data_IF_834122621861
#
_entry.id   IF_834122621861
#
_cell.length_a   1.000
_cell.length_b   1.000
_cell.length_c   1.000
_cell.angle_alpha   90.00
_cell.angle_beta   90.00
_cell.angle_gamma   90.00
#
_symmetry.space_group_name_H-M   'P 1'
#
loop_
_entity.id
_entity.type
_entity.pdbx_description
1 polymer ?
#
# COMPACT_ATOMS: atom_id res chain seq x y z
N UNK A 1 -43.73 38.61 6.46
CA UNK A 1 -43.42 36.94 5.04
C UNK A 1 -42.93 38.37 4.06
N UNK A 2 -41.45 38.30 3.90
CA UNK A 2 -40.81 38.37 2.48
C UNK A 2 -39.70 37.17 2.24
N UNK A 3 -39.28 36.51 1.55
CA UNK A 3 -38.76 35.26 1.67
C UNK A 3 -37.64 36.14 -0.32
N UNK A 4 -36.64 34.99 0.22
CA UNK A 4 -35.85 35.09 -0.53
C UNK A 4 -34.76 36.11 -0.83
N UNK A 5 -33.56 36.08 -1.28
CA UNK A 5 -32.58 35.49 -1.90
C UNK A 5 -30.77 35.44 -0.85
N UNK A 6 -30.25 34.38 -0.61
CA UNK A 6 -29.00 34.38 -0.26
C UNK A 6 -28.33 34.56 -1.80
N UNK A 7 -27.71 35.52 -1.44
CA UNK A 7 -26.19 35.76 -2.86
C UNK A 7 -25.13 35.21 -2.26
N UNK A 8 -24.96 33.71 -1.53
CA UNK A 8 -23.61 33.35 -1.80
C UNK A 8 -22.60 33.18 -3.50
N UNK A 9 -22.29 34.62 -4.30
CA UNK A 9 -21.45 34.60 -4.88
C UNK A 9 -20.05 34.37 -4.27
N UNK A 10 -19.34 33.12 -3.67
CA UNK A 10 -18.34 32.79 -3.83
C UNK A 10 -17.11 32.40 -4.72
N UNK A 11 -17.53 33.35 -5.73
CA UNK A 11 -16.79 33.46 -7.02
C UNK A 11 -14.85 34.14 -6.27
N UNK A 12 -14.65 33.65 -5.85
CA UNK A 12 -13.18 33.97 -5.62
C UNK A 12 -12.21 32.87 -6.30
N UNK A 13 -11.68 33.86 -7.55
CA UNK A 13 -10.92 32.98 -8.19
C UNK A 13 -9.34 32.93 -8.12
N UNK A 14 -9.42 32.76 -6.74
CA UNK A 14 -7.85 32.22 -6.24
C UNK A 14 -7.96 31.21 -5.41
N UNK A 15 -6.63 30.28 -5.65
CA UNK A 15 -7.05 28.85 -5.33
C UNK A 15 -6.51 29.20 -4.02
N UNK A 16 -7.41 28.82 -2.72
CA UNK A 16 -7.24 29.08 -0.78
C UNK A 16 -6.10 28.25 -0.50
N UNK A 17 -5.30 28.32 0.09
CA UNK A 17 -5.03 26.75 0.41
C UNK A 17 -5.82 26.21 1.55
N UNK A 18 -5.39 25.03 1.86
CA UNK A 18 -6.37 23.92 2.25
C UNK A 18 -5.95 24.15 3.55
N UNK A 19 -7.20 24.04 4.57
CA UNK A 19 -7.18 23.95 5.82
C UNK A 19 -6.59 22.47 6.86
N UNK A 20 -5.46 22.31 7.51
CA UNK A 20 -4.88 21.94 8.31
C UNK A 20 -5.75 20.19 8.40
N UNK A 21 -6.37 20.43 9.04
CA UNK A 21 -8.43 19.25 9.17
C UNK A 21 -8.11 18.79 7.90
N UNK A 22 -8.30 19.27 7.03
CA UNK A 22 -8.59 18.42 5.31
C UNK A 22 -7.18 17.66 5.37
N UNK A 23 -6.26 17.79 5.35
CA UNK A 23 -4.84 17.30 4.75
C UNK A 23 -4.64 16.73 5.80
N UNK A 24 -4.85 16.48 7.25
CA UNK A 24 -4.95 15.15 8.26
C UNK A 24 -6.09 14.28 7.82
N UNK A 25 -6.89 14.51 7.34
CA UNK A 25 -8.23 13.78 7.10
C UNK A 25 -8.01 13.04 5.97
N UNK A 26 -7.59 13.80 4.62
CA UNK A 26 -7.43 12.95 3.69
C UNK A 26 -6.33 11.89 3.66
N UNK A 27 -5.16 12.81 4.37
CA UNK A 27 -4.02 11.64 4.75
C UNK A 27 -3.56 10.14 5.31
N UNK A 28 -5.21 10.26 6.31
CA UNK A 28 -5.51 8.89 6.97
C UNK A 28 -6.32 8.13 6.53
N UNK A 29 -6.74 8.64 5.23
CA UNK A 29 -7.51 7.88 4.11
C UNK A 29 -7.48 6.87 3.67
N UNK A 30 -6.10 6.52 3.38
CA UNK A 30 -5.48 5.08 2.77
C UNK A 30 -4.91 4.30 3.64
N UNK A 31 -5.18 4.20 5.02
CA UNK A 31 -4.45 3.74 5.71
C UNK A 31 -4.44 1.86 5.91
N UNK A 32 -5.63 2.04 5.51
CA UNK A 32 -6.40 0.53 5.98
C UNK A 32 -5.48 -0.50 4.44
N UNK A 33 -5.89 0.20 3.60
CA UNK A 33 -4.86 -0.13 1.78
C UNK A 33 -3.42 -0.27 2.51
N UNK A 34 -2.49 0.68 2.85
CA UNK A 34 -1.43 0.75 3.28
C UNK A 34 -1.13 -0.59 4.10
N UNK A 35 -1.48 -0.70 5.43
CA UNK A 35 -1.44 -1.76 6.41
C UNK A 35 -1.71 -3.15 6.11
N UNK A 36 -2.89 -3.73 5.41
CA UNK A 36 -3.02 -4.61 4.34
C UNK A 36 -1.94 -4.73 3.33
N UNK A 37 -1.79 -4.01 2.56
CA UNK A 37 -0.47 -4.16 1.56
C UNK A 37 1.03 -4.21 2.28
N UNK A 38 1.41 -3.78 3.05
CA UNK A 38 2.44 -4.02 4.20
C UNK A 38 2.23 -5.80 4.74
N UNK A 39 1.11 -5.83 4.69
CA UNK A 39 1.17 -7.86 5.65
C UNK A 39 1.34 -8.16 4.38
N UNK A 40 0.40 -8.07 3.17
CA UNK A 40 -0.03 -8.96 2.02
C UNK A 40 1.64 -8.93 1.20
N UNK A 41 2.33 -8.11 1.06
CA UNK A 41 3.57 -8.48 0.62
C UNK A 41 4.26 -8.55 1.62
N UNK A 42 4.47 -8.63 3.01
CA UNK A 42 5.81 -9.19 3.70
C UNK A 42 5.04 -10.81 4.10
N UNK A 43 4.04 -10.89 4.21
CA UNK A 43 3.20 -12.34 5.21
C UNK A 43 2.86 -13.52 4.39
N UNK A 44 2.51 -13.11 2.96
CA UNK A 44 1.53 -14.00 2.35
C UNK A 44 1.93 -15.07 2.06
N UNK A 45 2.96 -14.61 1.26
CA UNK A 45 3.54 -15.91 0.62
C UNK A 45 4.65 -17.00 2.09
N UNK A 46 4.59 -16.60 3.00
CA UNK A 46 5.25 -17.05 4.01
C UNK A 46 4.04 -17.53 5.07
N UNK A 47 3.00 -16.82 5.07
CA UNK A 47 1.70 -18.10 5.81
C UNK A 47 1.23 -19.07 4.76
N UNK A 48 1.07 -18.78 3.55
CA UNK A 48 0.78 -20.04 2.65
C UNK A 48 1.49 -21.07 3.20
N UNK A 49 3.16 -21.17 2.55
CA UNK A 49 4.15 -22.34 3.00
C UNK A 49 4.02 -22.14 4.18
N UNK A 50 3.73 -21.86 4.89
CA UNK A 50 4.02 -22.30 6.62
C UNK A 50 2.61 -23.38 6.59
N UNK A 51 1.54 -23.21 6.51
CA UNK A 51 0.30 -23.71 5.96
C UNK A 51 0.38 -24.97 5.26
N UNK A 52 1.38 -24.95 4.11
CA UNK A 52 1.90 -26.14 3.40
C UNK A 52 1.38 -26.28 2.16
N UNK A 53 1.23 -25.60 1.76
CA UNK A 53 1.39 -25.15 0.27
C UNK A 53 2.16 -25.02 -0.50
N UNK A 54 2.44 -25.70 -1.74
CA UNK A 54 3.67 -25.47 -2.09
C UNK A 54 4.07 -24.07 -2.30
N UNK A 55 5.18 -23.85 -2.60
CA UNK A 55 6.10 -22.73 -3.31
C UNK A 55 5.39 -22.27 -4.46
N UNK A 56 5.40 -23.33 -5.55
CA UNK A 56 3.91 -22.67 -6.84
C UNK A 56 2.89 -22.36 -6.47
N UNK A 57 1.71 -22.98 -5.71
CA UNK A 57 0.56 -22.96 -5.63
C UNK A 57 0.31 -21.49 -4.77
N UNK A 58 1.32 -21.46 -3.60
CA UNK A 58 1.21 -19.71 -2.83
C UNK A 58 1.47 -19.02 -4.16
N UNK A 59 2.47 -18.68 -5.07
CA UNK A 59 2.81 -17.60 -5.69
C UNK A 59 2.29 -17.62 -7.00
N UNK A 60 1.51 -18.85 -7.38
CA UNK A 60 -0.07 -18.42 -8.04
C UNK A 60 -1.25 -17.76 -6.91
N UNK A 61 -1.65 -18.17 -5.54
CA UNK A 61 -2.71 -17.05 -5.31
C UNK A 61 -1.65 -15.64 -4.93
N UNK A 62 -0.56 -15.34 -4.92
CA UNK A 62 -0.33 -13.65 -4.83
C UNK A 62 -0.30 -13.47 -6.33
N UNK A 63 0.16 -13.93 -7.32
CA UNK A 63 -0.25 -13.55 -8.93
C UNK A 63 -1.53 -13.26 -9.29
N UNK A 64 -2.36 -14.28 -9.11
CA UNK A 64 -3.97 -14.15 -9.00
C UNK A 64 -4.50 -12.72 -8.71
N UNK A 65 -3.70 -11.79 -7.24
CA UNK A 65 -3.93 -10.76 -6.62
C UNK A 65 -3.71 -9.49 -7.51
N UNK A 66 -2.34 -9.81 -8.13
CA UNK A 66 -1.85 -9.15 -8.85
C UNK A 66 -2.19 -8.37 -10.25
N UNK A 67 -3.14 -9.68 -10.96
CA UNK A 67 -3.70 -9.61 -11.90
C UNK A 67 -4.71 -8.93 -11.91
N UNK A 68 -5.81 -9.02 -10.65
CA UNK A 68 -6.49 -8.67 -10.25
C UNK A 68 -6.83 -7.69 -10.12
N UNK A 69 -5.49 -6.95 -9.50
CA UNK A 69 -5.49 -5.58 -9.12
C UNK A 69 -4.99 -4.52 -10.32
N UNK A 70 -4.59 -5.29 -11.48
CA UNK A 70 -4.26 -3.86 -12.90
C UNK A 70 -5.34 -4.27 -13.46
N UNK A 71 -6.50 -5.37 -13.75
CA UNK A 71 -7.83 -4.89 -14.27
C UNK A 71 -7.94 -3.64 -13.12
N UNK A 72 -8.46 -4.03 -11.95
CA UNK A 72 -9.69 -3.80 -11.04
C UNK A 72 -9.32 -2.16 -11.28
N UNK A 73 -8.21 -1.66 -11.37
CA UNK A 73 -7.69 -0.38 -11.08
C UNK A 73 -7.63 0.32 -12.50
N UNK A 74 -8.02 0.06 -13.94
CA UNK A 74 -8.17 0.16 -14.82
C UNK A 74 -10.09 0.67 -15.10
N UNK A 75 -10.90 -0.63 -14.69
CA UNK A 75 -12.20 -0.28 -14.04
C UNK A 75 -12.65 0.50 -13.04
N UNK A 76 -12.53 0.46 -12.35
CA UNK A 76 -12.13 1.96 -11.19
C UNK A 76 -12.17 2.95 -11.20
N UNK A 77 -11.29 3.48 -12.29
CA UNK A 77 -11.02 4.62 -13.07
C UNK A 77 -11.94 5.11 -13.62
N UNK A 78 -12.36 3.98 -14.88
CA UNK A 78 -13.54 4.37 -15.54
C UNK A 78 -15.03 4.52 -15.04
N UNK A 79 -14.91 3.61 -14.50
CA UNK A 79 -16.15 4.19 -13.38
C UNK A 79 -16.58 4.76 -12.51
N UNK A 80 -15.24 5.58 -11.84
CA UNK A 80 -15.91 6.76 -10.77
C UNK A 80 -15.90 7.90 -12.14
N UNK A 81 -15.30 7.78 -13.23
CA UNK A 81 -15.27 9.13 -14.36
C UNK A 81 -16.61 9.19 -14.32
N UNK A 82 -17.31 8.23 -14.33
CA UNK A 82 -18.45 7.69 -14.99
C UNK A 82 -19.89 8.30 -13.90
N UNK A 83 -19.22 7.76 -13.01
CA UNK A 83 -20.59 7.64 -11.89
C UNK A 83 -20.15 8.83 -11.10
N UNK A 84 -18.78 9.11 -11.12
CA UNK A 84 -18.41 9.98 -9.68
C UNK A 84 -18.43 8.99 -8.12
N UNK A 85 -18.91 10.35 -7.35
CA UNK A 85 -18.68 9.72 -5.94
C UNK A 85 -17.45 8.88 -5.04
N UNK A 86 -16.19 9.72 -4.95
CA UNK A 86 -15.12 8.99 -4.03
C UNK A 86 -15.19 8.41 -3.32
N UNK A 87 -15.97 8.97 -2.40
CA UNK A 87 -16.41 8.29 -0.66
C UNK A 87 -17.11 6.79 -0.86
N UNK A 88 -18.07 6.67 -2.15
CA UNK A 88 -18.93 5.51 -2.31
C UNK A 88 -17.88 4.84 -2.80
N UNK A 89 -17.44 4.86 -3.60
CA UNK A 89 -16.13 3.57 -4.24
C UNK A 89 -14.86 3.47 -3.02
N UNK A 90 -14.43 4.87 -2.29
CA UNK A 90 -13.59 4.29 -1.20
C UNK A 90 -14.41 3.39 -0.39
N UNK A 91 -15.39 3.72 0.45
CA UNK A 91 -15.80 2.99 1.49
C UNK A 91 -16.66 1.73 1.04
N UNK A 92 -17.22 1.28 -0.32
CA UNK A 92 -17.42 -0.15 -0.70
C UNK A 92 -16.08 -0.79 -1.00
N UNK A 93 -14.67 -0.40 -1.73
CA UNK A 93 -13.79 -1.05 -1.51
C UNK A 93 -13.22 -0.81 0.00
N UNK A 94 -13.42 -0.33 0.95
CA UNK A 94 -12.40 -0.64 2.09
C UNK A 94 -13.09 -1.64 2.56
N UNK A 95 -14.76 -1.62 2.47
CA UNK A 95 -15.16 -2.95 3.59
C UNK A 95 -15.06 -4.29 2.36
N UNK A 96 -14.94 -4.49 1.43
CA UNK A 96 -14.38 -5.12 0.51
C UNK A 96 -13.12 -5.83 1.08
N UNK A 97 -11.85 -4.81 1.12
CA UNK A 97 -10.88 -5.16 1.87
C UNK A 97 -10.75 -6.37 3.09
N UNK A 98 -12.03 -5.21 3.79
CA UNK A 98 -11.72 -5.82 5.25
C UNK A 98 -12.28 -7.18 5.62
N UNK A 99 -13.38 -7.23 4.91
CA UNK A 99 -13.88 -8.63 4.53
C UNK A 99 -12.76 -9.67 4.05
N UNK A 100 -12.59 -9.44 2.48
CA UNK A 100 -11.79 -10.48 1.99
C UNK A 100 -10.40 -10.96 2.56
N UNK A 101 -9.91 -9.36 3.39
CA UNK A 101 -8.24 -10.14 3.82
C UNK A 101 -8.51 -11.11 5.03
N UNK A 102 -9.65 -10.97 5.56
CA UNK A 102 -9.92 -11.85 7.19
C UNK A 102 -10.05 -12.96 5.82
N UNK A 103 -10.30 -13.00 5.61
CA UNK A 103 -10.73 -14.58 4.50
C UNK A 103 -9.24 -15.24 4.26
N UNK A 104 -8.72 -14.28 3.82
CA UNK A 104 -6.89 -14.89 3.20
C UNK A 104 -6.35 -15.52 4.32
N UNK A 105 -6.61 -15.01 5.65
CA UNK A 105 -5.45 -15.56 6.77
C UNK A 105 -6.39 -16.72 7.91
N UNK A 106 -8.15 -16.57 7.09
CA UNK A 106 -9.16 -17.42 7.62
C UNK A 106 -9.39 -18.99 7.54
N UNK A 107 -8.85 -19.18 6.38
CA UNK A 107 -8.49 -20.56 6.52
C UNK A 107 -9.27 -20.62 5.21
N UNK A 108 -9.47 -22.33 4.55
CA UNK A 108 -10.15 -22.75 3.06
C UNK A 108 -11.44 -22.84 3.93
N UNK A 109 -12.91 -21.86 3.89
CA UNK A 109 -14.32 -21.94 4.03
C UNK A 109 -14.43 -23.29 3.11
N UNK A 110 -14.32 -23.46 1.91
CA UNK A 110 -14.57 -24.38 1.03
C UNK A 110 -14.51 -25.93 1.31
N UNK A 111 -13.42 -25.79 1.96
CA UNK A 111 -12.46 -27.21 2.59
C UNK A 111 -13.27 -27.54 3.71
N UNK A 112 -14.10 -27.01 4.41
CA UNK A 112 -14.32 -26.99 5.74
C UNK A 112 -16.01 -27.43 5.51
N UNK A 113 -16.67 -26.99 4.31
CA UNK A 113 -18.19 -27.43 3.54
C UNK A 113 -17.79 -28.41 3.55
N UNK A 114 -16.86 -28.72 2.27
CA UNK A 114 -16.70 -30.42 1.28
C UNK A 114 -15.93 -31.03 2.09
N UNK A 115 -15.39 -31.26 2.97
CA UNK A 115 -14.55 -32.41 3.73
C UNK A 115 -13.66 -32.82 3.27
N UNK A 116 -13.12 -32.37 2.09
CA UNK A 116 -12.17 -32.74 1.10
C UNK A 116 -11.39 -32.05 0.85
N UNK A 117 -10.16 -32.04 1.06
CA UNK A 117 -9.16 -30.83 1.36
C UNK A 117 -8.37 -31.34 0.29
N UNK A 118 -8.22 -30.98 -1.00
CA UNK A 118 -7.35 -30.86 -1.96
C UNK A 118 -6.56 -29.98 -2.27
N UNK A 119 -5.11 -29.99 -2.48
CA UNK A 119 -4.12 -28.59 -3.12
C UNK A 119 -4.74 -27.98 -3.48
N UNK A 120 -5.73 -28.48 -4.97
CA UNK A 120 -6.11 -27.10 -5.84
C UNK A 120 -7.02 -26.63 -5.19
N UNK A 121 -8.14 -27.64 -4.71
CA UNK A 121 -8.85 -26.56 -3.64
C UNK A 121 -9.00 -25.70 -3.12
N UNK A 122 -7.65 -25.31 -2.10
CA UNK A 122 -7.35 -24.54 -1.14
C UNK A 122 -6.75 -23.63 -2.11
N UNK A 123 -5.73 -23.94 -2.99
CA UNK A 123 -5.50 -22.79 -3.98
C UNK A 123 -6.31 -21.90 -4.92
N UNK A 124 -7.50 -22.85 -5.27
CA UNK A 124 -8.53 -21.95 -5.75
C UNK A 124 -9.48 -21.08 -4.53
N UNK A 125 -9.19 -21.19 -3.87
CA UNK A 125 -9.80 -20.52 -2.44
C UNK A 125 -9.10 -19.61 -2.54
N UNK A 126 -7.84 -19.62 -1.85
CA UNK A 126 -7.24 -18.47 -1.36
C UNK A 126 -7.04 -17.49 -2.57
N UNK A 127 -6.34 -17.90 -4.01
CA UNK A 127 -6.66 -17.11 -4.92
C UNK A 127 -7.97 -16.41 -5.41
N UNK A 128 -9.25 -16.73 -5.60
CA UNK A 128 -9.99 -16.24 -5.49
C UNK A 128 -9.87 -14.98 -3.95
N UNK A 129 -9.72 -15.26 -2.95
CA UNK A 129 -9.98 -14.64 -2.03
C UNK A 129 -8.92 -13.23 -2.11
N UNK A 130 -7.95 -13.71 -2.47
CA UNK A 130 -6.77 -12.62 -3.27
C UNK A 130 -7.58 -11.91 -4.31
N UNK A 131 -8.01 -12.23 -5.72
CA UNK A 131 -8.30 -11.41 -6.41
C UNK A 131 -9.67 -10.56 -5.75
N UNK A 132 -10.38 -10.87 -4.87
CA UNK A 132 -11.21 -10.06 -4.34
C UNK A 132 -10.58 -9.13 -3.41
N UNK A 133 -9.59 -9.14 -2.95
CA UNK A 133 -9.07 -8.41 -1.49
C UNK A 133 -8.27 -7.48 -2.78
N UNK A 134 -7.95 -7.50 -4.03
CA UNK A 134 -7.04 -7.00 -4.74
C UNK A 134 -8.02 -5.57 -5.50
N UNK A 135 -8.91 -6.15 -5.51
CA UNK A 135 -10.78 -5.48 -6.14
C UNK A 135 -10.64 -4.49 -5.41
N UNK A 136 -11.05 -4.90 -4.37
CA UNK A 136 -11.39 -3.65 -2.76
C UNK A 136 -10.12 -2.74 -3.24
N UNK A 137 -8.93 -3.40 -2.69
CA UNK A 137 -7.44 -2.30 -2.84
C UNK A 137 -7.55 -1.14 -3.86
N UNK A 138 -7.67 -1.85 -4.81
CA UNK A 138 -7.67 -1.03 -5.86
C UNK A 138 -8.56 -0.04 -6.35
N UNK A 139 -10.23 -0.28 -6.24
CA UNK A 139 -11.21 0.75 -5.63
C UNK A 139 -10.85 1.65 -4.85
N UNK A 140 -10.88 1.19 -3.84
CA UNK A 140 -9.97 1.70 -2.61
C UNK A 140 -8.87 3.15 -2.82
N UNK A 141 -7.41 2.57 -3.66
CA UNK A 141 -6.92 3.11 -4.00
C UNK A 141 -6.85 4.43 -5.55
N UNK A 142 -7.94 3.94 -6.26
CA UNK A 142 -8.21 4.66 -7.23
C UNK A 142 -8.79 6.06 -6.62
N UNK A 143 -9.96 5.79 -6.09
CA UNK A 143 -10.90 6.38 -5.63
C UNK A 143 -9.82 7.82 -4.40
N UNK A 144 -9.46 7.31 -3.98
CA UNK A 144 -8.60 8.00 -2.88
C UNK A 144 -7.60 9.27 -3.66
N UNK A 145 -6.96 8.71 -4.62
CA UNK A 145 -5.71 8.92 -5.23
C UNK A 145 -5.61 10.07 -5.90
N UNK A 146 -7.43 10.34 -6.70
CA UNK A 146 -8.23 11.21 -7.70
C UNK A 146 -8.55 11.82 -6.98
N UNK A 147 -8.89 11.59 -5.67
CA UNK A 147 -9.63 12.82 -4.95
C UNK A 147 -9.15 13.74 -4.54
N UNK A 148 -7.51 13.79 -4.58
CA UNK A 148 -6.71 15.34 -4.32
C UNK A 148 -6.62 16.58 -4.66
N UNK A 149 -7.01 15.83 -6.74
CA UNK A 149 -7.19 16.85 -7.71
C UNK A 149 -8.54 17.36 -7.63
N UNK A 150 -9.13 17.03 -7.29
CA UNK A 150 -10.84 17.31 -6.84
C UNK A 150 -10.79 18.10 -5.24
N UNK A 151 -9.70 18.03 -4.37
CA UNK A 151 -10.07 18.54 -3.08
C UNK A 151 -9.55 20.56 -3.10
N UNK A 152 -8.07 20.24 -3.95
CA UNK A 152 -7.32 21.29 -4.33
C UNK A 152 -6.94 21.83 -5.47
N UNK A 153 -7.58 22.67 -6.21
CA UNK A 153 -6.40 22.84 -7.37
C UNK A 153 -5.43 23.75 -7.03
N UNK A 154 -4.78 24.35 -5.74
CA UNK A 154 -3.58 24.66 -5.82
C UNK A 154 -2.66 23.28 -5.58
N UNK A 155 -1.36 23.52 -6.54
CA UNK A 155 -0.69 22.54 -6.61
C UNK A 155 0.34 21.98 -5.36
N UNK A 156 1.00 23.31 -4.93
CA UNK A 156 1.36 23.54 -2.86
C UNK A 156 0.45 22.68 -2.22
N UNK A 157 -0.27 22.86 -2.47
CA UNK A 157 -1.52 22.19 -1.04
C UNK A 157 -1.63 20.57 -1.41
N UNK A 158 -2.15 20.33 -2.94
CA UNK A 158 -1.82 18.90 -3.55
C UNK A 158 -0.52 17.97 -2.59
N UNK A 159 1.00 18.60 -2.77
CA UNK A 159 2.03 17.80 -2.37
C UNK A 159 1.61 17.82 -0.80
N UNK A 160 1.32 18.86 -0.25
CA UNK A 160 1.02 18.34 1.39
C UNK A 160 0.12 17.60 1.33
N UNK A 161 -0.94 17.52 1.26
CA UNK A 161 -2.14 16.32 1.07
C UNK A 161 -0.89 14.67 0.75
N UNK A 162 -0.26 15.07 -0.55
CA UNK A 162 0.29 13.28 -0.61
C UNK A 162 1.17 13.19 0.25
N UNK A 163 2.09 14.18 0.78
CA UNK A 163 3.43 14.26 1.95
C UNK A 163 2.88 13.53 3.26
N UNK A 164 1.45 14.44 3.71
CA UNK A 164 0.95 13.39 4.99
C UNK A 164 0.34 12.74 4.09
N UNK A 165 0.00 11.89 3.58
CA UNK A 165 -0.90 10.53 3.39
C UNK A 165 0.70 9.45 3.27
N UNK A 166 2.03 9.76 2.48
CA UNK A 166 2.80 9.18 2.30
C UNK A 166 3.77 9.07 4.09
N UNK A 167 3.54 10.01 5.02
CA UNK A 167 3.92 9.78 6.43
C UNK A 167 2.91 8.77 7.01
N UNK A 168 1.57 8.81 6.75
CA UNK A 168 0.54 7.68 6.80
C UNK A 168 0.80 6.37 6.24
N UNK A 169 1.35 6.05 5.40
CA UNK A 169 1.90 5.17 4.91
C UNK A 169 3.21 4.38 5.49
N UNK A 170 3.79 5.45 6.04
CA UNK A 170 4.97 4.58 6.72
C UNK A 170 4.51 4.37 8.09
N UNK A 171 3.55 5.04 8.89
CA UNK A 171 2.92 4.45 10.13
C UNK A 171 1.93 3.75 9.98
N UNK A 172 1.41 3.48 8.77
CA UNK A 172 0.60 1.96 8.33
C UNK A 172 1.71 0.66 8.61
N UNK A 173 2.95 0.72 7.84
CA UNK A 173 3.94 0.30 7.84
C UNK A 173 4.25 -0.53 9.20
N UNK A 174 4.48 0.18 10.50
CA UNK A 174 5.31 0.55 11.44
C UNK A 174 4.09 -0.03 12.41
N UNK A 175 3.31 0.39 11.99
CA UNK A 175 1.88 -0.14 13.10
C UNK A 175 1.93 -1.92 12.91
N UNK A 176 1.75 -2.73 11.96
CA UNK A 176 1.79 -3.73 11.05
C UNK A 176 3.01 -4.39 11.99
N UNK A 177 4.15 -3.90 11.83
CA UNK A 177 5.64 -4.47 12.23
C UNK A 177 5.49 -4.45 13.92
N UNK A 178 5.06 -3.78 14.16
CA UNK A 178 4.84 -3.41 16.02
C UNK A 178 3.63 -4.69 16.59
N UNK A 179 2.52 -4.79 15.68
CA UNK A 179 1.47 -5.65 16.03
C UNK A 179 1.93 -7.13 15.64
N UNK A 180 2.37 -7.31 14.75
CA UNK A 180 3.48 -8.74 14.03
C UNK A 180 3.97 -9.24 15.22
N UNK A 181 5.50 -8.23 16.06
CA UNK A 181 6.27 -8.54 17.10
C UNK A 181 5.40 -9.00 18.09
N UNK A 182 4.34 -8.06 18.53
CA UNK A 182 3.33 -8.47 20.25
C UNK A 182 3.05 -10.00 19.61
N UNK A 183 2.60 -10.44 18.60
CA UNK A 183 1.89 -11.50 18.16
C UNK A 183 2.73 -12.65 18.24
N UNK A 184 3.93 -12.06 17.51
CA UNK A 184 5.13 -13.13 17.45
C UNK A 184 5.56 -13.43 18.76
N UNK A 185 5.82 -12.04 19.69
CA UNK A 185 6.60 -12.84 21.41
C UNK A 185 5.49 -13.30 21.65
N UNK A 186 4.45 -12.84 21.95
CA UNK A 186 3.33 -13.31 22.55
C UNK A 186 2.61 -14.69 22.58
N UNK A 187 3.08 -15.38 21.39
CA UNK A 187 2.39 -16.77 20.93
C UNK A 187 3.33 -17.66 20.50
N UNK A 188 3.90 -19.00 21.22
CA UNK A 188 5.17 -19.84 20.51
C UNK A 188 4.12 -20.69 19.84
N UNK A 189 4.05 -20.02 18.13
CA UNK A 189 3.87 -21.76 17.12
C UNK A 189 4.57 -22.46 17.30
N UNK A 190 3.63 -23.56 18.11
CA UNK A 190 4.41 -25.17 17.90
C UNK A 190 3.46 -25.99 16.78
N UNK A 191 2.27 -25.80 16.90
CA UNK A 191 1.07 -26.46 15.59
C UNK A 191 0.72 -25.52 14.59
N UNK A 192 0.25 -26.18 13.77
CA UNK A 192 -0.14 -25.50 12.56
C UNK A 192 -1.24 -24.45 12.61
N UNK A 193 -2.81 -24.90 13.80
CA UNK A 193 -3.64 -23.99 14.29
C UNK A 193 -2.91 -23.12 15.12
N UNK A 194 -1.84 -23.11 15.44
CA UNK A 194 -1.40 -21.91 16.84
C UNK A 194 -0.80 -20.44 15.27
N UNK A 195 0.00 -21.14 14.50
CA UNK A 195 0.48 -20.79 13.04
C UNK A 195 -0.86 -19.67 12.41
N UNK A 196 -1.77 -20.53 12.35
CA UNK A 196 -2.85 -19.78 11.48
C UNK A 196 -3.30 -19.00 12.43
N UNK A 197 -3.53 -18.83 14.10
CA UNK A 197 -4.47 -18.34 14.89
C UNK A 197 -3.21 -16.77 14.61
N UNK A 198 -1.78 -16.88 15.39
CA UNK A 198 -1.15 -15.98 14.33
C UNK A 198 -1.45 -15.11 14.00
N UNK A 199 -1.14 -15.45 12.33
CA UNK A 199 -1.39 -14.31 11.47
C UNK A 199 -3.10 -13.96 10.83
N UNK A 200 -4.03 -14.55 11.74
CA UNK A 200 -5.26 -14.42 11.99
C UNK A 200 -5.21 -13.02 13.33
N UNK A 201 -4.98 -12.93 14.17
CA UNK A 201 -4.90 -11.89 15.28
C UNK A 201 -4.02 -10.90 14.65
N UNK A 202 -2.72 -10.81 13.63
CA UNK A 202 -2.38 -9.37 12.92
C UNK A 202 -2.80 -9.11 12.25
N UNK A 203 -3.69 -10.11 10.81
CA UNK A 203 -4.90 -9.34 10.21
C UNK A 203 -6.01 -8.75 10.92
N UNK A 204 -6.56 -9.30 11.62
CA UNK A 204 -7.60 -8.68 12.78
C UNK A 204 -7.29 -7.42 13.57
N UNK A 205 -6.61 -7.44 13.59
CA UNK A 205 -5.89 -6.53 14.46
C UNK A 205 -5.28 -4.82 13.89
N UNK A 206 -5.07 -5.61 12.28
CA UNK A 206 -4.43 -4.55 11.63
C UNK A 206 -5.93 -3.87 11.16
N UNK A 207 -6.29 -4.66 10.55
CA UNK A 207 -8.25 -4.10 9.86
C UNK A 207 -8.86 -3.58 10.59
N UNK A 208 -8.84 -4.15 11.93
CA UNK A 208 -9.68 -2.83 12.98
C UNK A 208 -8.96 -1.44 13.12
N UNK A 209 -7.29 -1.48 13.43
CA UNK A 209 -6.81 -0.20 13.03
C UNK A 209 -7.40 0.59 11.95
N UNK A 210 -7.00 -0.04 10.72
CA UNK A 210 -7.13 0.64 9.31
C UNK A 210 -8.30 0.81 9.04
N UNK A 211 -9.44 0.46 9.46
CA UNK A 211 -11.14 0.57 10.22
C UNK A 211 -11.28 1.97 10.66
N UNK A 212 -11.14 2.37 11.43
CA UNK A 212 -10.82 3.27 12.78
C UNK A 212 -10.79 4.72 11.75
N UNK A 213 -9.32 4.52 11.18
CA UNK A 213 -9.12 5.69 10.54
C UNK A 213 -9.57 5.88 9.13
N UNK A 214 -10.28 4.73 8.47
CA UNK A 214 -10.96 4.79 7.43
C UNK A 214 -12.69 5.62 7.97
N UNK A 215 -13.22 5.21 9.03
CA UNK A 215 -13.86 5.99 10.02
C UNK A 215 -13.78 7.46 9.85
N UNK A 216 -12.24 7.71 10.73
CA UNK A 216 -11.92 9.37 10.13
C UNK A 216 -11.97 9.89 9.53
N UNK A 217 -11.52 9.31 8.06
CA UNK A 217 -11.66 9.99 6.55
C UNK A 217 -13.03 9.92 6.15
N UNK A 218 -13.73 9.02 6.53
CA UNK A 218 -15.48 9.51 6.09
C UNK A 218 -16.23 10.37 6.81
N UNK A 219 -15.65 10.84 8.15
CA UNK A 219 -16.40 11.72 8.91
C UNK A 219 -16.11 12.91 8.84
N UNK A 220 -14.40 13.18 8.27
CA UNK A 220 -13.60 14.63 8.37
C UNK A 220 -13.69 15.03 6.79
N UNK A 221 -13.66 14.12 5.81
CA UNK A 221 -13.50 14.76 4.99
C UNK A 221 -15.07 14.97 3.95
N UNK A 222 -15.10 16.20 3.24
CA UNK A 222 -16.21 16.39 2.59
C UNK A 222 -16.13 15.92 1.36
N UNK A 223 -17.25 15.10 1.04
CA UNK A 223 -17.32 15.04 -0.68
C UNK A 223 -17.10 15.70 -1.59
N UNK A 224 -15.87 15.74 -2.73
CA UNK A 224 -15.59 16.55 -3.75
C UNK A 224 -16.62 16.12 -4.88
N UNK A 225 -17.21 17.06 -5.45
CA UNK A 225 -18.37 16.63 -6.58
C UNK A 225 -17.32 16.92 -7.69
N UNK A 226 -17.20 15.74 -8.71
CA UNK A 226 -16.59 15.84 -10.14
C UNK A 226 -16.62 16.75 -10.86
N UNK A 227 -17.71 17.67 -10.99
CA UNK A 227 -18.27 19.13 -11.36
C UNK A 227 -16.74 20.22 -11.32
N UNK A 228 -16.70 20.40 -9.89
CA UNK A 228 -15.29 20.90 -9.22
C UNK A 228 -14.28 20.27 -10.18
N UNK A 229 -13.42 19.09 -10.66
CA UNK A 229 -12.91 18.68 -11.26
C UNK A 229 -12.80 19.41 -13.07
N UNK A 230 -14.05 19.35 -13.47
CA UNK A 230 -14.15 19.29 -14.80
C UNK A 230 -14.24 21.32 -15.10
N UNK A 231 -14.52 21.54 -14.17
CA UNK A 231 -15.20 23.70 -13.88
C UNK A 231 -13.95 23.63 -14.31
N UNK A 232 -12.37 24.00 -13.23
CA UNK A 232 -11.28 23.89 -13.57
C UNK A 232 -10.31 23.72 -14.74
N UNK A 233 -11.17 22.52 -15.86
CA UNK A 233 -10.56 22.45 -16.52
C UNK A 233 -11.45 22.10 -18.09
N UNK A 234 -12.18 23.10 -18.23
CA UNK A 234 -13.36 23.61 -19.21
C UNK A 234 -12.47 22.80 -20.31
N UNK A 235 -12.13 21.64 -20.93
CA UNK A 235 -11.47 21.14 -22.00
C UNK A 235 -11.87 19.93 -22.22
N UNK A 236 -12.32 19.30 -23.53
CA UNK A 236 -13.26 17.93 -23.78
C UNK A 236 -11.72 16.82 -23.39
N UNK A 237 -12.55 15.93 -22.28
CA UNK A 237 -12.09 14.27 -21.85
C UNK A 237 -10.95 13.73 -22.89
N UNK A 238 -9.73 13.74 -22.13
CA UNK A 238 -9.00 13.72 -23.37
C UNK A 238 -8.65 12.15 -23.59
N UNK A 239 -8.89 11.70 -25.07
CA UNK A 239 -8.65 10.36 -25.03
C UNK A 239 -7.86 9.53 -24.64
N UNK A 240 -8.10 8.31 -24.44
CA UNK A 240 -7.07 7.90 -23.25
C UNK A 240 -6.11 6.97 -24.88
N UNK A 241 -6.23 7.17 -25.92
CA UNK A 241 -5.93 7.11 -26.92
C UNK A 241 -4.29 8.10 -27.13
N UNK A 242 -4.53 9.20 -26.50
CA UNK A 242 -3.76 10.58 -26.54
C UNK A 242 -2.48 9.78 -25.88
N UNK A 243 -2.78 9.09 -24.75
CA UNK A 243 -1.89 9.10 -23.49
C UNK A 243 -0.85 8.09 -24.28
N UNK A 244 -1.15 6.79 -24.80
CA UNK A 244 -0.23 6.19 -25.93
C UNK A 244 0.28 6.55 -26.65
N UNK A 245 0.28 7.56 -27.33
CA UNK A 245 1.19 8.44 -28.47
C UNK A 245 2.30 9.25 -27.39
N UNK A 246 2.70 9.32 -26.23
CA UNK A 246 3.55 10.16 -25.51
C UNK A 246 4.19 9.74 -25.25
N UNK A 247 6.05 9.72 -25.07
CA UNK A 247 6.98 8.54 -24.92
C UNK A 247 7.10 9.23 -23.75
N UNK A 248 6.96 10.23 -23.03
CA UNK A 248 6.60 10.79 -21.60
C UNK A 248 6.17 9.17 -20.68
N UNK A 249 4.93 9.57 -21.37
CA UNK A 249 4.06 8.30 -19.81
C UNK A 249 4.82 6.76 -20.01
N UNK A 250 5.46 5.95 -21.17
CA UNK A 250 6.01 5.66 -21.05
C UNK A 250 7.57 5.46 -20.03
N UNK A 251 8.42 6.49 -19.78
CA UNK A 251 9.70 6.79 -19.22
C UNK A 251 9.44 6.95 -17.67
N UNK A 252 8.09 7.40 -17.69
CA UNK A 252 7.53 7.08 -16.20
C UNK A 252 6.99 6.09 -15.45
N UNK A 253 6.11 5.35 -16.72
CA UNK A 253 5.72 4.31 -15.75
C UNK A 253 6.92 2.90 -16.02
N UNK A 254 7.49 3.13 -16.75
CA UNK A 254 9.17 2.12 -16.48
C UNK A 254 9.67 2.50 -15.12
N UNK A 255 10.21 3.69 -15.12
CA UNK A 255 11.03 3.98 -13.92
C UNK A 255 10.16 3.77 -12.95
N UNK A 256 8.71 3.99 -12.50
CA UNK A 256 7.96 3.59 -11.36
C UNK A 256 7.79 2.30 -11.23
N UNK A 257 7.29 1.33 -11.95
CA UNK A 257 7.46 -0.43 -12.23
C UNK A 257 8.44 -0.58 -11.77
N UNK A 258 9.77 -0.61 -12.51
CA UNK A 258 11.68 -0.68 -11.62
C UNK A 258 11.34 -0.69 -10.24
N UNK A 259 10.99 0.87 -9.76
CA UNK A 259 11.33 1.01 -8.66
C UNK A 259 10.09 -0.05 -7.78
N UNK A 260 8.92 0.04 -8.10
CA UNK A 260 7.96 -1.02 -7.63
C UNK A 260 8.06 -2.30 -7.11
N UNK A 261 9.16 -2.47 -8.42
CA UNK A 261 9.10 -4.12 -8.33
C UNK A 261 10.44 -4.80 -7.46
N UNK A 262 11.48 -3.64 -7.53
CA UNK A 262 12.53 -3.49 -6.47
C UNK A 262 11.73 -3.53 -5.43
N UNK A 263 10.75 -2.79 -4.63
CA UNK A 263 10.53 -2.70 -3.24
C UNK A 263 9.46 -4.21 -2.87
N UNK A 264 8.61 -4.28 -3.73
CA UNK A 264 7.55 -5.40 -3.69
C UNK A 264 8.27 -6.72 -3.89
N UNK A 265 9.79 -7.14 -4.74
CA UNK A 265 9.82 -8.71 -4.38
C UNK A 265 10.97 -8.62 -3.26
N UNK A 266 11.83 -7.22 -2.94
CA UNK A 266 12.58 -7.59 -1.74
C UNK A 266 11.57 -7.53 -0.27
N UNK A 267 10.90 -6.84 -0.67
CA UNK A 267 9.72 -6.99 0.95
C UNK A 267 8.96 -8.88 1.14
N UNK A 268 8.78 -8.79 -0.07
CA UNK A 268 8.11 -10.34 -0.44
C UNK A 268 8.78 -11.82 0.20
N UNK A 269 10.07 -11.66 -0.23
CA UNK A 269 11.28 -12.42 -0.34
C UNK A 269 12.17 -12.28 0.99
N UNK A 270 12.03 -11.14 1.68
CA UNK A 270 13.05 -10.91 3.48
C UNK A 270 12.49 -11.37 4.24
N UNK A 271 11.27 -11.90 4.63
CA UNK A 271 10.98 -12.70 5.87
C UNK A 271 11.82 -13.90 5.31
N UNK A 272 11.56 -15.10 4.13
CA UNK A 272 12.58 -16.39 4.15
C UNK A 272 13.75 -16.27 3.89
N UNK A 273 14.00 -15.19 2.96
CA UNK A 273 15.52 -15.05 3.64
C UNK A 273 16.17 -14.95 5.21
N UNK A 274 15.18 -14.08 5.64
CA UNK A 274 15.60 -14.20 6.84
C UNK A 274 15.48 -15.10 7.69
N UNK A 275 14.83 -16.12 7.45
CA UNK A 275 14.71 -17.25 7.89
C UNK A 275 14.80 -18.27 7.79
N UNK A 276 15.13 -18.42 6.39
CA UNK A 276 15.47 -19.86 5.77
C UNK A 276 17.04 -19.97 5.40
N UNK A 277 17.43 -18.74 5.03
CA UNK A 277 18.94 -18.24 4.97
C UNK A 277 19.53 -18.33 5.72
N UNK A 278 19.36 -17.38 6.54
CA UNK A 278 20.30 -16.63 7.49
C UNK A 278 19.96 -17.30 8.96
N UNK A 279 19.08 -18.09 9.03
CA UNK A 279 18.00 -18.70 10.07
C UNK A 279 18.38 -17.96 11.75
N UNK A 280 17.56 -16.57 11.62
CA UNK A 280 17.68 -15.85 12.69
C UNK A 280 16.64 -16.01 13.27
N UNK A 281 16.45 -15.92 14.83
CA UNK A 281 15.12 -15.72 15.53
C UNK A 281 13.70 -15.30 14.96
N UNK A 282 13.04 -15.82 15.27
CA UNK A 282 11.72 -15.27 14.77
C UNK A 282 11.06 -14.16 14.89
N UNK A 283 12.05 -13.52 15.57
CA UNK A 283 11.36 -11.81 15.90
C UNK A 283 12.10 -10.96 14.80
N UNK A 284 13.25 -11.54 13.75
CA UNK A 284 13.50 -10.54 12.48
C UNK A 284 12.80 -10.51 12.00
N UNK A 285 11.71 -11.67 11.96
CA UNK A 285 10.66 -11.44 10.51
C UNK A 285 9.71 -10.08 10.81
N UNK A 286 9.59 -9.80 12.14
CA UNK A 286 9.44 -8.38 12.23
C UNK A 286 10.09 -7.09 12.55
N UNK A 287 11.52 -7.27 12.82
CA UNK A 287 12.43 -6.08 13.19
C UNK A 287 13.43 -5.96 12.25
N UNK A 288 13.68 -6.75 10.85
CA UNK A 288 14.19 -6.43 9.89
C UNK A 288 13.61 -5.39 9.17
N UNK A 289 12.01 -5.50 8.45
CA UNK A 289 11.23 -4.63 8.19
C UNK A 289 11.41 -3.57 8.58
N UNK A 290 10.97 -3.70 10.21
CA UNK A 290 10.50 -2.62 10.63
C UNK A 290 12.01 -1.53 10.66
N UNK A 291 12.84 -2.19 10.85
CA UNK A 291 14.04 -0.91 10.88
C UNK A 291 14.81 -0.34 9.38
N UNK A 292 14.14 -1.20 8.11
CA UNK A 292 13.95 -0.61 6.71
C UNK A 292 13.20 0.15 6.64
N UNK A 293 11.45 0.19 7.39
CA UNK A 293 10.96 1.63 7.30
C UNK A 293 11.66 2.68 8.09
N UNK A 294 12.23 2.54 9.57
CA UNK A 294 11.98 3.12 9.94
C UNK A 294 13.15 4.59 9.76
N UNK A 295 13.97 2.99 9.14
CA UNK A 295 15.07 4.29 8.47
C UNK A 295 14.87 4.88 7.06
N UNK A 296 13.91 4.52 6.41
CA UNK A 296 13.11 5.24 5.18
C UNK A 296 12.63 6.13 5.72
N UNK A 297 11.53 6.32 6.92
CA UNK A 297 10.60 7.66 7.30
C UNK A 297 11.78 8.23 8.17
N UNK A 298 12.92 8.18 8.28
CA UNK A 298 13.95 9.17 8.72
C UNK A 298 14.22 9.85 7.63
N UNK A 299 15.18 9.54 6.66
CA UNK A 299 15.64 9.90 5.73
C UNK A 299 14.56 10.92 4.78
N UNK A 300 13.10 10.16 4.41
CA UNK A 300 11.84 11.15 4.16
C UNK A 300 11.74 12.51 4.91
N UNK A 301 11.75 12.37 5.86
CA UNK A 301 11.65 13.57 7.13
C UNK A 301 13.34 14.64 6.90
N UNK A 302 13.99 13.99 6.31
CA UNK A 302 15.36 14.67 6.57
C UNK A 302 15.36 15.53 4.28
N UNK A 303 15.10 14.85 3.57
CA UNK A 303 14.13 14.99 2.42
C UNK A 303 13.47 16.48 2.06
N UNK A 304 12.32 16.21 2.66
CA UNK A 304 11.36 16.84 3.05
C UNK A 304 11.77 19.00 3.01
N UNK A 305 13.07 18.82 3.76
CA UNK A 305 13.52 19.71 4.28
C UNK A 305 14.40 20.34 3.03
N UNK A 306 14.76 19.86 1.99
CA UNK A 306 15.90 20.70 1.30
C UNK A 306 14.95 20.91 -0.45
N UNK A 307 15.33 21.43 -0.80
CA UNK A 307 15.29 22.26 -2.63
C UNK A 307 15.30 21.11 -2.95
N UNK A 308 14.37 21.10 -4.00
CA UNK A 308 14.89 20.07 -5.17
C UNK A 308 14.33 20.32 -6.34
N UNK A 309 15.40 19.92 -7.11
CA UNK A 309 15.78 20.56 -8.54
C UNK A 309 15.98 19.32 -9.56
N UNK A 310 15.67 19.44 -10.81
CA UNK A 310 15.28 18.69 -11.55
C UNK A 310 16.94 17.58 -11.40
N UNK A 311 17.79 18.29 -11.54
CA UNK A 311 18.82 17.52 -11.44
C UNK A 311 19.23 16.99 -9.90
N UNK A 312 19.36 17.36 -8.84
CA UNK A 312 19.24 17.04 -7.81
C UNK A 312 18.39 15.51 -7.79
N UNK A 313 16.98 15.54 -7.75
CA UNK A 313 16.16 14.56 -8.48
C UNK A 313 16.38 13.54 -8.92
N UNK A 314 17.34 13.53 -10.06
CA UNK A 314 17.73 12.46 -10.50
C UNK A 314 19.26 12.30 -9.91
N UNK A 315 20.29 12.88 -9.05
CA UNK A 315 21.03 12.45 -8.65
C UNK A 315 20.54 11.14 -7.29
N UNK A 316 19.49 12.30 -7.01
CA UNK A 316 19.43 10.74 -5.12
C UNK A 316 18.59 9.71 -6.20
N UNK A 317 17.77 9.87 -6.40
CA UNK A 317 17.00 8.35 -7.20
C UNK A 317 18.46 7.44 -7.61
N UNK A 318 19.35 7.97 -8.88
CA UNK A 318 20.38 7.37 -8.92
C UNK A 318 21.52 6.66 -7.63
N UNK A 319 21.60 7.56 -6.71
CA UNK A 319 22.17 7.23 -5.70
C UNK A 319 21.56 6.01 -5.03
N UNK A 320 20.47 6.32 -4.54
CA UNK A 320 19.54 5.13 -4.20
C UNK A 320 19.23 3.75 -4.79
N UNK A 321 19.65 3.84 -6.19
CA UNK A 321 19.64 2.38 -7.47
C UNK A 321 21.42 1.98 -6.53
N UNK A 322 22.19 3.15 -7.35
CA UNK A 322 23.43 2.36 -6.95
C UNK A 322 23.76 1.65 -5.54
N UNK A 323 22.94 2.23 -4.49
CA UNK A 323 23.25 1.73 -2.99
C UNK A 323 22.23 0.61 -2.81
N UNK A 324 21.43 0.50 -3.04
CA UNK A 324 20.63 -0.61 -3.76
C UNK A 324 21.10 -1.91 -4.00
N UNK A 325 21.79 -2.11 -5.30
CA UNK A 325 22.54 -2.43 -5.51
C UNK A 325 23.51 -3.20 -5.10
N UNK A 326 24.11 -2.31 -4.33
CA UNK A 326 25.23 -2.58 -2.83
C UNK A 326 24.58 -3.41 -2.07
N UNK A 327 23.30 -3.02 -1.72
CA UNK A 327 22.96 -4.09 -0.56
C UNK A 327 22.50 -5.46 -0.92
N UNK A 328 21.75 -5.41 -2.36
CA UNK A 328 21.86 -6.51 -2.94
C UNK A 328 23.04 -7.64 -2.88
N UNK A 329 24.22 -6.69 -3.73
CA UNK A 329 25.46 -8.07 -3.48
C UNK A 329 25.71 -8.55 -2.04
N UNK A 330 25.17 -7.24 -0.75
CA UNK A 330 25.87 -7.84 0.50
C UNK A 330 24.89 -9.33 1.10
N UNK A 331 23.63 -8.90 0.50
CA UNK A 331 22.65 -9.91 0.43
C UNK A 331 22.94 -11.07 0.40
N UNK A 332 23.53 -11.31 -0.91
CA UNK A 332 24.21 -12.61 -2.11
C UNK A 332 25.30 -13.69 -1.26
N UNK A 333 26.12 -12.00 -0.74
CA UNK A 333 27.43 -12.68 0.06
C UNK A 333 27.50 -12.56 1.25
N UNK A 334 26.21 -12.60 2.05
CA UNK A 334 26.41 -12.76 3.62
C UNK A 334 26.04 -13.91 3.87
N UNK A 335 27.53 -14.21 4.87
CA UNK A 335 27.16 -15.44 5.63
C UNK A 335 26.24 -15.96 6.91
N UNK A 336 25.81 -17.34 7.16
CA UNK A 336 25.20 -17.47 7.91
C UNK A 336 25.65 -16.81 9.69
N UNK A 337 26.67 -17.25 9.77
CA UNK A 337 27.70 -16.69 10.81
C UNK A 337 27.78 -15.19 10.77
N UNK A 338 27.87 -14.30 10.09
CA UNK A 338 27.62 -12.95 10.37
C UNK A 338 26.03 -12.42 10.26
N UNK A 339 24.92 -13.32 10.17
CA UNK A 339 23.44 -12.76 10.35
C UNK A 339 22.87 -11.24 11.11
N UNK A 340 23.69 -11.20 12.32
CA UNK A 340 23.86 -9.89 12.92
C UNK A 340 23.94 -8.64 11.51
N UNK A 341 24.86 -8.61 10.49
CA UNK A 341 24.78 -7.97 9.61
C UNK A 341 23.73 -7.21 9.19
N UNK A 342 22.88 -8.11 8.57
CA UNK A 342 21.45 -7.97 8.18
C UNK A 342 21.15 -6.82 8.61
N UNK A 343 20.68 -6.87 9.84
CA UNK A 343 20.43 -5.48 10.58
C UNK A 343 20.88 -4.18 10.14
N UNK A 344 21.81 -4.14 9.60
CA UNK A 344 23.06 -2.70 9.39
C UNK A 344 22.48 -2.82 7.54
N UNK A 345 22.66 -3.74 7.19
CA UNK A 345 21.86 -3.98 5.56
C UNK A 345 20.34 -3.23 5.05
N UNK A 346 19.58 -3.73 6.54
CA UNK A 346 18.47 -3.41 6.54
C UNK A 346 18.21 -1.43 6.76
N UNK A 347 19.05 -0.73 7.31
CA UNK A 347 18.98 0.36 7.56
C UNK A 347 19.60 0.76 6.04
N UNK A 348 20.60 0.75 5.71
CA UNK A 348 20.77 1.03 3.95
C UNK A 348 19.85 0.90 3.36
N UNK A 349 19.31 -0.59 3.20
CA UNK A 349 17.79 -0.35 2.40
C UNK A 349 16.83 0.35 2.58
N UNK A 350 16.54 0.71 3.86
CA UNK A 350 15.31 1.67 3.73
C UNK A 350 16.11 3.29 3.04
N UNK A 351 17.48 3.60 3.24
CA UNK A 351 17.98 4.92 3.13
C UNK A 351 17.77 4.75 1.76
N UNK A 352 17.84 3.51 0.57
CA UNK A 352 17.89 3.51 -0.83
C UNK A 352 16.30 3.51 -0.83
N UNK A 353 15.15 3.01 -0.11
CA UNK A 353 13.67 3.50 -0.51
C UNK A 353 13.50 4.40 -0.43
N UNK A 354 13.90 4.91 0.57
CA UNK A 354 13.63 7.11 0.67
C UNK A 354 14.28 7.31 -1.01
N UNK A 355 15.26 7.14 -1.26
CA UNK A 355 16.06 7.95 -1.93
C UNK A 355 15.65 7.46 -3.42
N UNK A 356 14.63 6.46 -3.72
CA UNK A 356 14.48 5.85 -4.95
C UNK A 356 12.65 6.35 -4.72
N UNK A 357 12.02 6.78 -3.56
CA UNK A 357 10.91 7.16 -3.34
C UNK A 357 10.91 8.40 -3.90
N UNK A 358 11.55 9.51 -3.86
CA UNK A 358 11.76 10.62 -3.94
C UNK A 358 10.64 11.63 -4.94
#
# INVERSE_FOLDING_TARGET
>A
MRIDLENEDDDDSYPKPVGRWTVFYYGVGHMLNDVTAACWFTYLLLFLTEIGLSPRDAATVMLAGQIADGFATVFAGELIDRFGHFKIWHGAGSILVAISFSSVFGGCLPCKILASCSSLIETVSYSTSAAIFNVGWAATQVSHMSMVNCISLNSSSRVVMTSCRNAFTMVANLSLYAVALVVFSSSKATTHADIENQYRWIAYTSIFIGCCFVGIFHLGTKEPRLKICVHGTSNARISWAYWFKKVLYYQVGLVYMLTRLVQNVSQAYLAFYVMDDLQMAKSAKALVPAIIYMSSFFVSVIMQEMSWTGQRLKAYYSAGGILWVFCGAGILFLPRNMSAFMYVISVFIGIANALMTV
#
